data_IF_549558556394
#
_entry.id   IF_549558556394
#
_cell.length_a   1.000
_cell.length_b   1.000
_cell.length_c   1.000
_cell.angle_alpha   90.00
_cell.angle_beta   90.00
_cell.angle_gamma   90.00
#
_symmetry.space_group_name_H-M   'P 1'
#
loop_
_entity.id
_entity.type
_entity.pdbx_description
1 polymer ?
#
# COMPACT_ATOMS: atom_id res chain seq x y z
N UNK A 1 -21.45 15.13 -4.58
CA UNK A 1 -21.12 14.17 -5.28
C UNK A 1 -21.78 12.93 -5.04
N UNK A 2 -22.47 12.04 -4.83
CA UNK A 2 -23.13 10.50 -4.45
C UNK A 2 -21.39 9.97 -4.69
N UNK A 3 -21.05 9.16 -3.68
CA UNK A 3 -19.85 8.25 -3.48
C UNK A 3 -19.89 7.18 -4.72
N UNK A 4 -21.20 6.25 -4.68
CA UNK A 4 -21.33 5.35 -5.93
C UNK A 4 -21.15 5.95 -7.28
N UNK A 5 -21.82 7.26 -7.42
CA UNK A 5 -21.78 7.65 -8.90
C UNK A 5 -20.16 7.78 -8.66
N UNK A 6 -19.65 8.61 -8.28
CA UNK A 6 -18.03 8.99 -8.65
C UNK A 6 -17.25 7.80 -8.65
N UNK A 7 -17.60 6.58 -8.28
CA UNK A 7 -16.78 5.53 -8.34
C UNK A 7 -17.16 5.04 -9.37
N UNK A 8 -18.01 5.05 -9.95
CA UNK A 8 -18.74 4.36 -10.94
C UNK A 8 -18.27 4.86 -12.28
N UNK A 9 -18.32 6.29 -12.43
CA UNK A 9 -17.73 7.15 -13.50
C UNK A 9 -15.93 7.23 -13.20
N UNK A 10 -14.99 6.69 -12.21
CA UNK A 10 -13.84 6.87 -11.96
C UNK A 10 -13.83 5.26 -13.16
N UNK A 11 -14.39 4.05 -12.78
CA UNK A 11 -14.04 2.62 -13.20
C UNK A 11 -14.47 2.60 -14.82
N UNK A 12 -16.10 3.10 -14.97
CA UNK A 12 -15.97 3.24 -16.46
C UNK A 12 -14.76 4.31 -17.12
N UNK A 13 -14.27 4.93 -16.76
CA UNK A 13 -13.07 5.86 -17.70
C UNK A 13 -11.78 4.71 -17.65
N UNK A 14 -11.23 4.20 -16.55
CA UNK A 14 -10.33 3.17 -16.35
C UNK A 14 -10.52 1.84 -17.18
N UNK A 15 -12.10 1.12 -17.31
CA UNK A 15 -12.61 0.32 -18.12
C UNK A 15 -12.01 0.87 -19.48
N UNK A 16 -12.66 1.59 -19.66
CA UNK A 16 -12.14 2.23 -21.06
C UNK A 16 -11.16 2.15 -21.73
N UNK A 17 -10.27 2.40 -20.73
CA UNK A 17 -8.58 2.83 -21.26
C UNK A 17 -8.01 1.39 -21.41
N UNK A 18 -7.80 1.05 -19.61
CA UNK A 18 -7.41 -0.17 -19.16
C UNK A 18 -7.99 -1.62 -19.31
N UNK A 19 -9.41 -1.39 -19.38
CA UNK A 19 -9.87 -2.87 -19.47
C UNK A 19 -9.74 -3.39 -18.08
N UNK A 20 -9.69 -4.66 -17.86
CA UNK A 20 -10.08 -5.22 -16.27
C UNK A 20 -8.61 -5.72 -16.10
N UNK A 21 -8.41 -5.95 -14.87
CA UNK A 21 -7.36 -6.27 -13.82
C UNK A 21 -7.69 -7.45 -12.79
N UNK A 22 -6.69 -8.49 -12.97
CA UNK A 22 -6.52 -9.63 -11.83
C UNK A 22 -5.70 -9.16 -10.56
N UNK A 23 -5.04 -8.13 -10.40
CA UNK A 23 -4.19 -7.94 -9.34
C UNK A 23 -3.70 -6.64 -9.58
N UNK A 24 -4.33 -5.39 -8.32
CA UNK A 24 -3.57 -4.25 -8.05
C UNK A 24 -2.63 -4.36 -7.37
N UNK A 25 -1.47 -3.12 -7.72
CA UNK A 25 -0.15 -2.97 -6.62
C UNK A 25 -0.60 -1.53 -6.28
N UNK A 26 -0.22 -1.44 -5.44
CA UNK A 26 -0.05 0.04 -4.97
C UNK A 26 1.62 -0.03 -4.35
N UNK A 27 2.19 0.74 -5.10
CA UNK A 27 3.63 1.09 -5.14
C UNK A 27 3.30 2.36 -4.36
N UNK A 28 4.60 1.83 -2.83
CA UNK A 28 4.90 3.14 -2.16
C UNK A 28 6.26 4.07 -2.37
N UNK A 29 6.87 4.64 -1.81
CA UNK A 29 7.84 5.56 -2.05
C UNK A 29 9.11 4.67 -2.19
N UNK A 30 9.84 5.32 -3.99
CA UNK A 30 11.68 4.08 -4.53
C UNK A 30 10.51 3.56 -4.93
N UNK A 31 9.29 2.73 -4.86
CA UNK A 31 8.85 1.73 -5.97
C UNK A 31 8.39 2.30 -7.16
N UNK A 32 8.15 3.49 -7.53
CA UNK A 32 7.36 3.84 -8.49
C UNK A 32 7.72 3.60 -10.12
N UNK A 33 8.54 3.42 -10.25
CA UNK A 33 9.31 2.61 -11.83
C UNK A 33 9.38 1.28 -11.78
N UNK A 34 8.91 0.73 -10.72
CA UNK A 34 8.57 -0.92 -10.94
C UNK A 34 7.40 -1.08 -12.03
N UNK A 35 6.41 -0.23 -12.10
CA UNK A 35 5.56 -0.05 -13.07
C UNK A 35 6.29 0.11 -14.56
N UNK A 36 7.43 0.15 -14.68
CA UNK A 36 7.63 0.24 -16.41
C UNK A 36 8.06 -1.60 -16.35
N UNK A 37 8.07 -2.10 -15.76
CA UNK A 37 7.83 -3.47 -15.35
C UNK A 37 6.82 -4.98 -16.46
N UNK A 38 5.62 -3.20 -16.98
CA UNK A 38 4.51 -3.77 -17.27
C UNK A 38 4.66 -3.99 -18.82
N UNK A 39 4.34 -5.11 -19.29
CA UNK A 39 4.72 -5.45 -20.97
C UNK A 39 3.18 -4.61 -21.21
N UNK A 40 2.81 -4.32 -22.49
CA UNK A 40 1.70 -3.14 -23.08
C UNK A 40 1.33 -2.36 -22.29
N UNK A 41 2.16 -1.59 -21.61
CA UNK A 41 1.96 -0.73 -20.68
C UNK A 41 0.95 0.43 -21.19
N UNK A 42 0.07 0.65 -20.61
CA UNK A 42 -0.87 2.05 -20.40
C UNK A 42 -0.83 2.68 -19.47
N UNK A 43 -0.55 4.26 -19.68
CA UNK A 43 -0.51 4.63 -18.45
C UNK A 43 -1.96 5.89 -18.47
N UNK A 44 -2.52 6.09 -17.62
CA UNK A 44 -3.67 6.64 -17.35
C UNK A 44 -3.47 8.14 -16.31
N UNK A 45 -2.99 9.15 -16.37
CA UNK A 45 -3.08 10.37 -15.53
C UNK A 45 -4.21 10.15 -14.42
N UNK A 46 -3.55 10.39 -12.94
CA UNK A 46 -4.87 10.26 -12.20
C UNK A 46 -6.16 11.32 -12.35
N UNK A 47 -5.32 12.79 -12.98
CA UNK A 47 -5.76 14.12 -13.16
C UNK A 47 -7.06 14.05 -14.50
N UNK A 48 -6.77 12.20 -14.89
CA UNK A 48 -7.70 12.37 -16.08
C UNK A 48 -8.85 10.99 -15.64
N UNK A 49 -8.99 11.19 -14.31
CA UNK A 49 -9.94 9.39 -13.96
C UNK A 49 -10.88 10.62 -13.10
N UNK A 50 -12.12 10.52 -13.34
CA UNK A 50 -13.03 11.32 -12.53
C UNK A 50 -13.40 11.15 -11.59
N UNK A 51 -12.99 12.34 -10.32
CA UNK A 51 -12.86 12.19 -9.18
C UNK A 51 -11.50 11.77 -8.20
N UNK A 52 -10.81 11.17 -8.72
CA UNK A 52 -9.51 11.55 -8.35
C UNK A 52 -8.77 12.38 -7.56
N UNK A 53 -8.08 12.05 -6.61
CA UNK A 53 -7.37 13.51 -6.22
C UNK A 53 -6.36 13.83 -6.87
N UNK A 54 -5.44 14.94 -6.58
CA UNK A 54 -4.05 15.15 -7.28
C UNK A 54 -2.78 13.99 -6.04
N UNK A 55 -1.76 13.24 -6.61
CA UNK A 55 -1.00 13.39 -5.89
C UNK A 55 0.05 14.54 -5.77
N UNK A 56 0.16 14.94 -4.46
CA UNK A 56 0.82 15.87 -4.43
C UNK A 56 2.36 16.30 -3.79
N UNK A 57 2.50 14.28 -3.26
CA UNK A 57 4.03 13.95 -2.62
C UNK A 57 4.88 13.64 -3.74
N UNK A 58 6.46 14.54 -3.28
CA UNK A 58 7.55 14.30 -4.37
C UNK A 58 7.98 12.51 -4.25
N UNK A 59 8.15 12.71 -5.44
CA UNK A 59 8.11 11.10 -6.05
C UNK A 59 7.43 10.19 -6.13
N UNK A 60 5.92 10.73 -6.06
CA UNK A 60 4.48 9.91 -6.61
C UNK A 60 4.50 10.89 -8.21
N UNK A 61 4.42 9.72 -9.29
CA UNK A 61 4.09 10.43 -10.88
C UNK A 61 2.69 10.22 -10.73
N UNK A 62 1.82 10.37 -10.01
CA UNK A 62 0.35 10.42 -10.10
C UNK A 62 -0.42 9.58 -11.36
N UNK A 63 0.15 8.32 -11.31
CA UNK A 63 0.04 7.37 -13.09
C UNK A 63 -0.87 6.36 -12.16
N UNK A 64 -1.91 5.97 -12.94
CA UNK A 64 -2.75 4.33 -12.94
C UNK A 64 -1.99 3.88 -14.35
N UNK A 65 -1.15 2.89 -13.81
CA UNK A 65 -0.39 2.28 -15.26
C UNK A 65 -1.44 0.75 -15.26
N UNK A 66 -1.40 -0.09 -17.08
CA UNK A 66 -2.24 -0.87 -16.44
C UNK A 66 -1.24 -1.86 -17.45
N UNK A 67 -1.55 -2.60 -17.52
CA UNK A 67 -0.43 -4.20 -18.64
C UNK A 67 -0.54 -5.65 -18.01
N UNK A 68 0.44 -5.76 -18.49
CA UNK A 68 0.75 -7.71 -18.18
C UNK A 68 1.85 -7.55 -17.69
N UNK A 69 1.88 -8.77 -16.71
CA UNK A 69 2.98 -9.22 -15.71
C UNK A 69 3.15 -10.27 -15.56
N UNK A 70 4.13 -11.33 -16.07
CA UNK A 70 3.60 -12.63 -15.94
C UNK A 70 2.16 -13.23 -16.44
N UNK A 71 2.16 -12.95 -17.78
CA UNK A 71 1.02 -13.12 -18.49
C UNK A 71 -0.93 -12.81 -17.21
N UNK A 72 -0.04 -12.08 -16.71
CA UNK A 72 -1.44 -11.56 -15.65
C UNK A 72 -1.72 -10.27 -15.89
N UNK A 73 -2.93 -10.26 -15.89
CA UNK A 73 -3.42 -8.30 -16.43
C UNK A 73 -3.20 -7.68 -14.83
N UNK A 74 -2.18 -7.28 -14.83
CA UNK A 74 -1.92 -5.91 -13.25
C UNK A 74 -2.73 -4.55 -13.59
N UNK A 75 -2.90 -3.97 -12.62
CA UNK A 75 -2.70 -2.70 -12.67
C UNK A 75 -1.89 -1.99 -11.10
N UNK A 76 -1.16 -1.22 -11.45
CA UNK A 76 -0.21 -0.41 -10.67
C UNK A 76 -0.79 1.07 -10.24
N UNK A 77 -0.78 1.40 -8.93
CA UNK A 77 -0.67 2.56 -8.75
C UNK A 77 0.63 3.33 -8.39
N UNK A 78 1.25 4.34 -9.56
CA UNK A 78 2.63 5.15 -9.41
C UNK A 78 2.29 6.32 -8.06
N UNK A 79 2.42 5.87 -7.04
CA UNK A 79 2.25 6.96 -5.61
C UNK A 79 0.69 6.54 -5.29
N UNK A 80 0.62 6.88 -4.43
CA UNK A 80 -0.73 6.74 -3.38
C UNK A 80 -1.24 8.57 -3.49
N UNK A 81 -2.52 8.32 -2.20
CA UNK A 81 -2.78 9.28 -1.65
C UNK A 81 -2.93 9.53 -0.44
N UNK A 82 -2.16 10.29 0.70
CA UNK A 82 -2.50 9.96 2.03
C UNK A 82 -3.75 11.15 2.59
N UNK A 83 -3.45 10.58 3.89
CA UNK A 83 -4.54 11.55 4.90
C UNK A 83 -4.12 12.96 5.36
N UNK A 84 -2.73 13.22 5.34
CA UNK A 84 -1.62 14.33 5.36
C UNK A 84 -1.88 15.55 4.05
N UNK A 85 -2.58 14.97 2.70
CA UNK A 85 -2.42 15.61 2.12
C UNK A 85 -3.67 16.56 2.52
N UNK A 86 -4.63 16.30 2.91
CA UNK A 86 -6.10 16.74 3.14
C UNK A 86 -6.79 16.60 2.52
N UNK A 87 -6.87 15.16 2.27
CA UNK A 87 -8.03 14.20 1.79
C UNK A 87 -8.68 13.45 2.95
N UNK A 88 -9.66 13.36 2.51
CA UNK A 88 -10.66 12.09 3.64
C UNK A 88 -9.99 10.86 3.05
N UNK A 89 -10.69 9.88 3.92
CA UNK A 89 -10.13 8.63 4.03
C UNK A 89 -10.98 7.67 3.02
N UNK A 90 -12.08 8.83 2.55
CA UNK A 90 -13.01 8.29 1.17
C UNK A 90 -11.74 8.33 -0.10
N UNK A 91 -11.59 9.69 0.18
CA UNK A 91 -10.59 10.49 -1.13
C UNK A 91 -9.59 9.55 -1.30
N UNK A 92 -9.01 9.04 -0.40
CA UNK A 92 -7.49 8.22 -0.28
C UNK A 92 -7.96 6.56 -0.98
N UNK A 93 -9.06 6.46 -0.49
CA UNK A 93 -9.31 4.73 -0.69
C UNK A 93 -9.88 4.88 -1.87
N UNK A 94 -10.11 6.05 -2.68
CA UNK A 94 -11.25 5.55 -3.73
C UNK A 94 -10.58 4.87 -5.11
N UNK A 95 -9.05 4.52 -5.27
CA UNK A 95 -8.93 4.03 -6.12
C UNK A 95 -8.77 2.70 -5.46
N UNK A 96 -8.60 2.22 -4.65
CA UNK A 96 -9.42 0.42 -4.25
C UNK A 96 -10.36 0.60 -4.68
N UNK A 97 -11.84 1.20 -4.77
CA UNK A 97 -13.04 1.10 -4.42
C UNK A 97 -13.13 0.61 -6.11
N UNK A 98 -12.14 1.30 -7.48
CA UNK A 98 -12.07 1.44 -8.64
C UNK A 98 -11.65 0.09 -9.15
N UNK A 99 -10.28 -0.42 -7.89
CA UNK A 99 -9.54 -1.67 -8.61
C UNK A 99 -10.81 -2.78 -8.41
N UNK A 100 -11.99 -2.78 -7.25
CA UNK A 100 -12.43 -3.50 -6.82
C UNK A 100 -13.72 -3.62 -8.07
N UNK A 101 -14.28 -2.29 -8.86
CA UNK A 101 -14.92 -2.49 -10.21
C UNK A 101 -14.42 -2.97 -11.50
N UNK A 102 -13.52 -3.07 -11.32
CA UNK A 102 -12.41 -3.46 -12.65
C UNK A 102 -11.86 -4.69 -12.64
N UNK A 103 -12.31 -5.73 -11.41
CA UNK A 103 -12.09 -7.40 -11.20
C UNK A 103 -11.36 -7.71 -10.42
N UNK A 104 -10.39 -6.87 -10.04
CA UNK A 104 -9.12 -6.74 -8.85
C UNK A 104 -9.47 -7.66 -7.48
N UNK A 105 -9.02 -9.15 -7.50
CA UNK A 105 -9.33 -9.69 -6.49
C UNK A 105 -8.07 -9.61 -5.77
N UNK A 106 -6.85 -9.82 -6.14
CA UNK A 106 -6.01 -9.27 -4.71
C UNK A 106 -5.35 -8.52 -4.73
N UNK A 107 -4.67 -7.63 -4.12
CA UNK A 107 -4.08 -6.21 -3.57
C UNK A 107 -2.59 -6.54 -3.13
N UNK A 108 -1.61 -6.06 -3.82
CA UNK A 108 -0.45 -5.99 -3.01
C UNK A 108 -0.42 -4.40 -3.08
N UNK A 109 0.14 -3.86 -1.39
CA UNK A 109 0.05 -2.86 -0.99
C UNK A 109 2.08 -2.26 -0.41
N UNK A 110 2.65 -1.99 -0.94
CA UNK A 110 3.36 -1.77 -0.74
C UNK A 110 4.13 -0.29 0.12
N UNK A 111 4.84 -0.04 0.95
CA UNK A 111 5.29 1.25 1.64
C UNK A 111 6.71 1.51 1.82
N UNK A 112 6.76 2.50 2.40
CA UNK A 112 8.40 2.84 3.20
C UNK A 112 7.85 2.79 4.38
N UNK A 113 8.08 2.45 5.64
CA UNK A 113 7.85 2.56 7.42
C UNK A 113 9.44 2.66 7.72
N UNK A 114 9.04 3.43 8.95
CA UNK A 114 9.86 3.73 10.17
C UNK A 114 9.92 2.41 11.11
N UNK A 115 10.98 1.42 11.20
CA UNK A 115 11.31 0.52 12.45
C UNK A 115 10.93 0.60 13.53
N UNK A 116 9.96 0.42 14.16
CA UNK A 116 9.89 0.48 15.71
C UNK A 116 10.65 -0.65 16.66
N UNK A 117 10.94 -2.15 15.81
CA UNK A 117 11.03 -3.49 16.60
C UNK A 117 12.53 -2.66 16.45
N UNK A 118 13.13 -3.14 17.49
CA UNK A 118 14.64 -3.04 17.90
C UNK A 118 15.42 -4.08 17.18
N UNK A 119 14.76 -5.08 16.78
CA UNK A 119 15.38 -6.23 15.94
C UNK A 119 15.52 -5.86 14.43
N UNK A 120 14.57 -4.70 14.05
CA UNK A 120 14.75 -4.78 12.62
C UNK A 120 16.02 -3.38 12.06
N UNK A 121 16.21 -3.26 10.40
CA UNK A 121 17.15 -2.33 10.32
C UNK A 121 17.00 -1.66 8.77
N UNK A 122 17.03 -1.00 8.70
CA UNK A 122 17.13 -0.03 7.44
C UNK A 122 17.43 -0.47 6.34
N UNK A 123 16.81 -1.18 5.34
CA UNK A 123 16.79 -1.66 4.55
C UNK A 123 15.88 -3.34 4.51
N UNK A 124 15.60 -3.71 5.41
CA UNK A 124 14.66 -4.95 5.72
C UNK A 124 13.57 -4.79 5.50
N UNK A 125 13.05 -5.64 4.60
CA UNK A 125 11.42 -6.08 3.94
C UNK A 125 10.71 -7.04 5.13
N UNK A 126 9.51 -6.36 5.20
CA UNK A 126 8.60 -6.76 6.52
C UNK A 126 7.14 -6.73 5.36
N UNK A 127 6.77 -8.26 5.49
CA UNK A 127 5.83 -9.21 5.41
C UNK A 127 5.07 -8.03 6.44
N UNK A 128 3.63 -7.63 6.08
CA UNK A 128 2.20 -7.15 7.37
C UNK A 128 1.81 -8.25 7.67
N UNK A 129 1.80 -8.47 8.89
CA UNK A 129 0.85 -9.63 9.37
C UNK A 129 0.13 -9.52 9.96
N UNK A 130 0.04 -8.14 10.73
CA UNK A 130 -1.30 -7.55 11.34
C UNK A 130 -1.17 -5.93 11.45
N UNK A 131 -2.29 -5.46 11.60
CA UNK A 131 -1.96 -3.30 11.67
C UNK A 131 -2.62 -3.04 12.49
N UNK A 132 -2.70 -1.59 12.84
CA UNK A 132 -3.96 -1.11 13.95
C UNK A 132 -3.24 0.47 12.95
N UNK A 133 -4.44 1.32 13.73
CA UNK A 133 -4.49 2.98 13.19
C UNK A 133 -4.87 3.78 14.30
N UNK A 134 -3.85 5.10 14.86
CA UNK A 134 -4.43 5.69 15.91
C UNK A 134 -4.90 7.18 15.37
N UNK A 135 -4.95 7.00 13.89
CA UNK A 135 -5.93 8.55 13.53
C UNK A 135 -7.01 8.73 13.72
N UNK A 136 -8.26 8.27 14.71
CA UNK A 136 -9.07 7.79 14.65
C UNK A 136 -10.03 8.14 13.56
N UNK A 137 -9.71 7.42 12.47
CA UNK A 137 -10.24 7.67 11.17
C UNK A 137 -10.62 6.45 10.47
N UNK A 138 -11.77 5.96 9.85
CA UNK A 138 -11.75 4.81 9.26
C UNK A 138 -12.38 4.89 8.03
N UNK A 139 -12.31 4.48 7.27
CA UNK A 139 -12.78 4.86 5.43
C UNK A 139 -14.15 4.56 5.39
N UNK A 140 -14.69 3.21 6.29
CA UNK A 140 -15.73 2.68 6.41
C UNK A 140 -17.00 3.51 6.38
N UNK A 141 -16.91 4.29 7.61
CA UNK A 141 -17.42 5.61 8.57
C UNK A 141 -18.65 6.12 7.51
N UNK A 142 -19.91 6.37 7.84
CA UNK A 142 -20.91 6.18 7.08
C UNK A 142 -21.73 5.46 6.65
N UNK A 143 -22.78 5.97 5.82
CA UNK A 143 -23.62 4.96 5.09
C UNK A 143 -22.79 3.01 4.40
N UNK A 144 -22.96 2.56 4.37
CA UNK A 144 -22.69 1.28 4.17
C UNK A 144 -22.81 1.07 2.62
N UNK A 145 -21.45 1.00 1.50
CA UNK A 145 -22.31 0.62 0.61
C UNK A 145 -21.82 -1.07 -0.05
N UNK A 146 -23.37 -1.57 0.15
CA UNK A 146 -23.88 -2.86 0.55
C UNK A 146 -23.05 -3.68 -0.93
N UNK A 147 -22.96 -3.26 -2.27
CA UNK A 147 -22.61 -3.50 -3.38
C UNK A 147 -21.11 -3.82 -3.37
N UNK A 148 -20.41 -3.59 -2.15
CA UNK A 148 -18.69 -3.83 -2.09
C UNK A 148 -18.95 -4.89 -0.78
N UNK A 149 -19.73 -4.99 0.31
CA UNK A 149 -19.94 -5.90 1.51
C UNK A 149 -20.34 -5.47 2.55
N UNK A 150 -20.75 -6.21 3.77
CA UNK A 150 -21.17 -6.24 4.43
C UNK A 150 -20.58 -4.72 5.59
N UNK A 151 -21.80 -4.27 6.26
CA UNK A 151 -21.50 -3.35 7.28
C UNK A 151 -20.83 -3.23 8.15
N UNK A 152 -20.14 -4.69 8.37
CA UNK A 152 -19.25 -5.19 9.86
C UNK A 152 -18.40 -5.97 8.74
N UNK A 153 -17.04 -5.97 8.23
CA UNK A 153 -16.30 -6.70 7.88
C UNK A 153 -15.67 -7.67 9.24
N UNK A 154 -15.10 -8.87 8.51
CA UNK A 154 -14.48 -9.18 9.32
C UNK A 154 -12.85 -8.93 8.96
N UNK A 155 -11.90 -8.47 10.03
CA UNK A 155 -10.61 -7.78 10.07
C UNK A 155 -9.48 -8.88 10.90
N UNK A 156 -9.94 -10.04 11.07
CA UNK A 156 -9.20 -11.24 11.81
C UNK A 156 -8.65 -11.93 11.28
N UNK A 157 -8.35 -11.41 9.38
CA UNK A 157 -7.02 -11.84 8.95
C UNK A 157 -7.14 -10.97 7.76
N UNK A 158 -6.71 -9.84 8.01
CA UNK A 158 -6.86 -8.18 6.78
C UNK A 158 -5.74 -8.75 5.75
N UNK A 159 -4.61 -9.28 6.50
CA UNK A 159 -3.69 -9.92 5.65
C UNK A 159 -3.41 -11.68 5.06
N UNK A 160 -3.72 -11.70 3.74
CA UNK A 160 -3.88 -13.12 3.10
C UNK A 160 -2.90 -13.85 3.73
N UNK A 161 -3.05 -15.34 4.66
CA UNK A 161 -1.99 -16.41 4.90
C UNK A 161 -1.21 -17.07 4.18
N UNK A 162 -1.52 -17.40 2.71
CA UNK A 162 -1.15 -18.12 2.03
C UNK A 162 -0.14 -16.95 1.20
N UNK A 163 -0.77 -15.64 0.99
CA UNK A 163 -0.15 -14.56 0.27
C UNK A 163 1.59 -14.38 0.89
N UNK A 164 1.07 -14.35 2.20
CA UNK A 164 1.98 -14.04 3.51
C UNK A 164 3.03 -15.01 2.95
N UNK A 165 3.23 -16.55 3.08
CA UNK A 165 3.61 -17.51 3.07
C UNK A 165 4.37 -17.62 2.05
N UNK A 166 3.55 -16.94 0.77
CA UNK A 166 4.24 -17.05 -1.10
C UNK A 166 5.34 -16.33 -0.83
N UNK A 167 5.11 -15.01 0.24
CA UNK A 167 6.50 -13.74 -0.13
C UNK A 167 7.31 -14.53 0.41
N UNK A 168 7.36 -14.99 2.03
CA UNK A 168 8.27 -15.83 2.73
C UNK A 168 9.37 -16.99 1.82
N UNK A 169 8.44 -17.79 1.16
CA UNK A 169 9.00 -18.60 0.20
C UNK A 169 9.80 -18.01 -1.19
N UNK A 170 9.51 -17.27 -1.96
CA UNK A 170 9.94 -15.88 -2.70
C UNK A 170 11.05 -15.38 -2.27
N UNK A 171 11.05 -14.81 -0.94
CA UNK A 171 12.32 -14.51 -0.92
C UNK A 171 13.77 -15.37 -0.61
N UNK A 172 13.22 -16.66 0.12
CA UNK A 172 14.18 -17.60 0.61
C UNK A 172 14.24 -18.09 -0.62
N UNK A 173 13.68 -18.38 -1.62
CA UNK A 173 14.48 -18.99 -2.56
C UNK A 173 15.88 -17.85 -3.57
N UNK A 174 15.36 -16.76 -3.50
CA UNK A 174 16.31 -15.70 -3.65
C UNK A 174 17.33 -15.37 -3.28
N UNK A 175 17.31 -16.00 -1.71
CA UNK A 175 18.33 -15.97 -0.71
C UNK A 175 18.64 -15.17 -0.23
N UNK A 176 17.50 -13.87 0.87
CA UNK A 176 17.34 -13.13 1.90
C UNK A 176 16.39 -13.89 2.52
N UNK A 177 15.74 -13.48 4.01
CA UNK A 177 14.86 -13.82 4.91
C UNK A 177 14.01 -12.34 4.95
N UNK A 178 12.71 -12.19 5.08
CA UNK A 178 11.61 -11.43 5.46
C UNK A 178 11.45 -11.41 6.80
N UNK A 179 11.30 -10.13 7.07
CA UNK A 179 10.34 -9.67 8.58
C UNK A 179 8.84 -9.91 8.12
N UNK A 180 8.57 -10.14 9.54
CA UNK A 180 7.10 -10.22 9.61
C UNK A 180 6.49 -9.76 10.72
N UNK A 181 5.28 -8.53 10.67
CA UNK A 181 5.47 -7.91 12.17
C UNK A 181 3.95 -6.87 11.78
N UNK A 182 3.75 -6.26 12.81
CA UNK A 182 2.93 -5.29 12.93
C UNK A 182 2.94 -4.04 12.46
N UNK A 183 1.94 -3.40 11.10
CA UNK A 183 1.96 -2.08 11.07
C UNK A 183 1.32 -0.80 11.18
N UNK A 184 2.06 -0.15 12.07
CA UNK A 184 0.99 1.13 12.97
C UNK A 184 0.55 2.01 12.20
N UNK A 185 -0.57 2.73 11.46
CA UNK A 185 -0.89 3.95 10.95
C UNK A 185 -0.71 5.04 12.14
N UNK A 186 -0.23 6.58 11.39
CA UNK A 186 0.04 7.57 11.99
C UNK A 186 -0.74 8.44 10.98
N UNK A 187 -1.23 9.70 11.48
CA UNK A 187 -1.79 10.62 10.73
C UNK A 187 -0.57 11.12 9.32
N UNK A 188 0.57 11.44 10.26
CA UNK A 188 1.44 12.19 9.41
C UNK A 188 0.97 14.00 9.84
N UNK A 189 1.49 15.19 8.70
CA UNK A 189 2.60 14.89 8.08
C UNK A 189 4.03 14.87 8.90
N UNK A 190 4.25 15.06 10.33
CA UNK A 190 5.11 15.03 11.12
C UNK A 190 5.65 13.58 11.66
N UNK A 191 6.83 13.34 11.58
CA UNK A 191 7.04 12.27 12.08
C UNK A 191 6.99 12.03 13.26
N UNK A 192 6.97 11.44 14.28
CA UNK A 192 6.97 10.82 15.13
C UNK A 192 7.71 11.03 16.57
N UNK A 193 7.06 11.35 17.93
CA UNK A 193 8.14 11.52 18.91
C UNK A 193 8.58 10.72 19.53
N UNK A 194 9.74 10.23 20.22
CA UNK A 194 10.40 9.25 20.57
C UNK A 194 9.40 8.78 22.05
N UNK A 195 8.47 9.75 22.12
CA UNK A 195 7.37 9.22 23.14
C UNK A 195 6.34 8.25 22.47
N UNK A 196 6.15 8.80 21.51
CA UNK A 196 5.09 7.75 20.74
C UNK A 196 5.37 6.53 20.10
N UNK A 197 6.92 6.90 19.41
CA UNK A 197 7.60 5.56 19.24
C UNK A 197 7.63 4.23 20.40
N UNK A 198 7.81 4.60 21.62
CA UNK A 198 7.68 4.48 23.05
C UNK A 198 6.26 3.23 22.70
N UNK A 199 5.31 4.20 22.58
CA UNK A 199 3.73 3.71 22.78
C UNK A 199 3.56 2.79 21.60
N UNK A 200 3.65 2.95 20.30
CA UNK A 200 3.60 2.75 19.24
C UNK A 200 4.15 0.55 19.93
N UNK A 201 5.54 0.77 20.44
CA UNK A 201 6.12 -0.27 20.47
C UNK A 201 5.57 -1.07 21.85
N UNK A 202 5.21 -0.45 22.53
CA UNK A 202 4.07 -1.06 23.77
C UNK A 202 3.01 -1.67 23.05
N UNK A 203 2.19 -1.13 22.53
CA UNK A 203 1.07 -1.46 21.93
C UNK A 203 1.52 -2.42 20.52
N UNK A 204 2.44 -3.14 20.57
CA UNK A 204 2.96 -4.47 19.18
C UNK A 204 3.27 -3.88 18.08
N UNK A 205 3.59 -2.72 17.82
CA UNK A 205 4.03 -2.27 16.61
C UNK A 205 5.41 -2.65 16.33
N UNK A 206 5.71 -3.12 14.97
CA UNK A 206 6.87 -3.44 14.78
C UNK A 206 7.86 -2.39 13.46
N UNK A 207 6.50 -1.83 12.94
CA UNK A 207 6.42 -0.84 12.03
C UNK A 207 5.77 0.57 12.13
N UNK A 208 6.15 1.52 11.79
CA UNK A 208 5.06 2.98 11.65
C UNK A 208 5.02 3.90 10.10
N UNK A 209 4.19 4.42 9.77
CA UNK A 209 4.24 4.72 8.74
C UNK A 209 2.55 5.61 8.55
N UNK A 210 2.75 6.24 7.57
CA UNK A 210 1.45 7.27 7.30
C UNK A 210 0.18 6.86 6.28
N UNK A 211 0.28 5.70 6.02
CA UNK A 211 -0.93 5.20 4.83
C UNK A 211 -1.61 3.60 5.24
N UNK A 212 -1.77 2.94 4.00
CA UNK A 212 -1.58 1.70 3.69
C UNK A 212 -3.21 0.87 4.53
N UNK A 213 -3.52 1.09 6.06
CA UNK A 213 -3.82 0.74 6.62
C UNK A 213 -5.67 1.31 5.88
N UNK A 214 -5.93 2.47 5.64
CA UNK A 214 -7.14 2.97 4.98
C UNK A 214 -7.76 1.64 3.99
N UNK A 215 -6.21 1.61 2.84
CA UNK A 215 -6.91 0.74 1.72
C UNK A 215 -7.05 -0.68 1.79
N UNK A 216 -5.98 -1.26 2.45
CA UNK A 216 -6.29 -2.70 3.33
C UNK A 216 -8.01 -2.73 3.61
N UNK A 217 -8.37 -2.10 4.93
CA UNK A 217 -9.97 -1.65 5.20
C UNK A 217 -10.77 -1.81 4.10
N UNK A 218 -10.75 -0.97 3.39
CA UNK A 218 -11.53 -0.65 1.71
C UNK A 218 -11.42 -2.11 1.23
N UNK A 219 -10.07 -2.66 1.12
CA UNK A 219 -10.25 -4.30 0.22
C UNK A 219 -10.85 -5.07 0.58
N UNK A 220 -10.24 -5.28 1.90
CA UNK A 220 -11.50 -6.40 2.84
C UNK A 220 -12.46 -6.63 2.97
N UNK A 221 -13.11 -4.82 2.74
CA UNK A 221 -14.85 -4.77 2.93
C UNK A 221 -15.21 -5.20 1.66
N UNK A 222 -14.20 -5.18 0.42
CA UNK A 222 -14.87 -6.14 -0.69
C UNK A 222 -14.20 -7.30 -0.95
N UNK A 223 -14.12 -7.62 -0.48
CA UNK A 223 -13.50 -9.46 -0.71
C UNK A 223 -11.86 -9.49 -1.48
N UNK A 224 -11.62 -8.15 -1.40
CA UNK A 224 -10.12 -8.96 -1.62
C UNK A 224 -9.01 -9.71 -1.06
N UNK A 225 -8.48 -10.10 -1.52
CA UNK A 225 -7.23 -10.68 -0.69
C UNK A 225 -6.26 -9.86 -0.49
N UNK A 226 -5.14 -9.79 0.21
CA UNK A 226 -4.28 -8.60 0.45
C UNK A 226 -2.68 -8.98 1.15
N UNK A 227 -1.96 -9.07 0.61
CA UNK A 227 -0.45 -8.67 0.78
C UNK A 227 0.26 -7.47 1.38
N UNK A 228 0.83 -6.80 2.30
CA UNK A 228 1.34 -5.97 2.75
C UNK A 228 2.89 -6.61 2.68
N UNK A 229 3.77 -5.49 2.56
CA UNK A 229 5.26 -5.29 2.23
C UNK A 229 5.54 -4.02 2.59
N UNK A 230 6.44 -3.93 3.62
CA UNK A 230 6.78 -2.89 4.33
C UNK A 230 8.31 -2.93 3.63
N UNK A 231 8.92 -1.78 3.28
CA UNK A 231 10.29 -1.28 3.53
C UNK A 231 10.77 -0.56 4.66
N UNK A 232 11.04 -1.27 5.51
CA UNK A 232 12.01 -0.49 6.82
C UNK A 232 13.18 0.38 6.40
N UNK A 233 13.03 1.59 6.18
CA UNK A 233 13.80 2.75 5.20
C UNK A 233 14.54 3.71 6.64
N UNK A 234 14.24 3.55 7.36
CA UNK A 234 15.14 4.40 8.72
C UNK A 234 14.45 3.26 10.16
N UNK A 235 15.25 3.58 11.44
CA UNK A 235 14.63 3.24 12.53
C UNK A 235 13.49 4.52 12.95
N UNK A 236 12.91 4.78 13.50
CA UNK A 236 11.72 5.51 13.96
C UNK A 236 11.91 6.24 15.00
N UNK A 237 12.11 7.38 15.60
CA UNK A 237 12.41 8.62 16.43
C UNK A 237 12.79 8.19 17.65
N UNK A 238 13.95 8.54 18.12
CA UNK A 238 14.27 7.83 19.35
C UNK A 238 14.88 6.51 19.49
N UNK A 239 15.17 5.77 18.36
CA UNK A 239 15.78 4.66 18.74
C UNK A 239 17.12 4.68 17.93
N UNK A 240 17.58 5.70 17.53
CA UNK A 240 19.03 6.05 17.04
C UNK A 240 19.13 7.46 17.40
N UNK A 241 20.50 8.13 17.73
CA UNK A 241 20.80 8.73 17.97
C UNK A 241 20.75 10.12 16.68
N UNK A 242 20.19 10.28 16.56
CA UNK A 242 19.97 10.90 15.14
C UNK A 242 18.51 11.56 14.15
N UNK A 243 18.57 13.14 14.11
CA UNK A 243 17.26 13.21 13.29
C UNK A 243 16.59 12.40 12.13
N UNK A 244 15.31 12.46 12.22
CA UNK A 244 14.86 11.42 11.19
C UNK A 244 15.17 12.63 10.00
N UNK A 245 15.40 11.85 8.44
CA UNK A 245 14.99 13.19 7.41
C UNK A 245 14.30 12.04 6.03
N UNK A 246 13.79 12.66 5.25
CA UNK A 246 13.31 12.28 4.22
C UNK A 246 14.37 11.25 2.73
N UNK A 247 15.69 12.34 2.66
CA UNK A 247 16.92 11.92 2.05
C UNK A 247 17.26 10.68 2.51
N UNK A 248 16.80 10.14 3.56
CA UNK A 248 17.37 8.60 4.31
C UNK A 248 16.47 7.45 4.04
N UNK A 249 15.02 7.75 3.78
CA UNK A 249 13.88 6.84 3.37
C UNK A 249 14.25 6.93 1.79
N UNK A 250 14.21 7.80 1.15
CA UNK A 250 15.01 7.61 -0.25
C UNK A 250 16.07 7.37 -0.71
N UNK A 251 16.88 7.31 0.19
CA UNK A 251 18.64 6.67 -0.31
C UNK A 251 18.20 4.75 0.15
N UNK A 252 17.81 4.73 1.38
CA UNK A 252 17.16 3.46 1.55
C UNK A 252 16.93 2.28 0.71
N UNK A 253 15.55 3.41 0.10
CA UNK A 253 14.66 2.54 -0.70
C UNK A 253 15.88 2.25 -1.98
N UNK A 254 15.84 3.15 -2.80
CA UNK A 254 16.77 2.87 -3.51
C UNK A 254 17.97 1.95 -3.91
N UNK A 255 18.41 1.89 -2.09
CA UNK A 255 19.72 0.38 -2.00
C UNK A 255 18.75 -0.48 -1.76
N UNK A 256 17.59 -0.81 -2.03
CA UNK A 256 17.38 -2.38 -1.91
C UNK A 256 16.04 -2.53 -2.62
N UNK A 257 15.91 -1.86 -3.79
CA UNK A 257 14.62 -1.67 -4.36
C UNK A 257 15.28 -2.56 -5.70
N UNK A 258 16.13 -3.18 -5.76
CA UNK A 258 16.52 -4.73 -6.71
C UNK A 258 15.88 -6.00 -5.90
N UNK A 259 16.10 -6.36 -4.65
CA UNK A 259 15.74 -7.03 -4.09
C UNK A 259 14.04 -6.42 -3.89
N UNK A 260 13.17 -5.38 -3.51
CA UNK A 260 11.95 -5.56 -3.48
C UNK A 260 11.04 -5.88 -4.53
N UNK A 261 11.79 -5.62 -5.66
CA UNK A 261 11.03 -5.75 -7.24
C UNK A 261 11.11 -6.99 -7.46
N UNK A 262 12.40 -8.05 -7.54
CA UNK A 262 12.83 -9.94 -7.60
C UNK A 262 11.40 -10.23 -6.65
N UNK A 263 11.63 -9.77 -5.42
CA UNK A 263 10.20 -9.95 -4.60
C UNK A 263 9.06 -10.24 -5.07
N UNK A 264 8.53 -8.90 -5.20
CA UNK A 264 7.02 -8.67 -6.42
C UNK A 264 7.35 -9.61 -7.55
N UNK A 265 8.17 -9.86 -8.18
CA UNK A 265 8.01 -10.29 -9.75
C UNK A 265 7.49 -11.98 -9.30
N UNK A 266 8.36 -12.33 -8.37
CA UNK A 266 7.89 -14.04 -8.41
C UNK A 266 6.84 -14.37 -7.51
N UNK A 267 6.43 -13.49 -6.56
CA UNK A 267 5.32 -13.40 -5.96
C UNK A 267 4.08 -13.15 -6.91
N UNK A 268 4.45 -12.43 -7.73
CA UNK A 268 3.20 -12.46 -9.11
C UNK A 268 3.08 -13.24 -9.84
N UNK A 269 4.27 -13.46 -10.27
CA UNK A 269 4.66 -14.82 -11.46
C UNK A 269 3.81 -16.08 -10.35
N UNK A 270 3.94 -16.69 -9.26
CA UNK A 270 3.47 -17.92 -8.61
C UNK A 270 2.19 -17.81 -8.23
N UNK A 271 1.68 -16.40 -7.80
CA UNK A 271 0.05 -16.94 -7.68
C UNK A 271 -0.65 -16.96 -8.49
#
# INVERSE_FOLDING_TARGET
>A
MDEMKRINDAAEKVLAVCGQAEIGIILGSGLGDYAEALEDAVKLPYSEIPGFPRSTVAGHAGMWCCGTLHGKRVVMMQGRFHYYEGYSMKDVTLPVRVMQKIGVKTLIVTNAAGGVNMGYHPGDLMVIGDMFSLTAQNPLIGPNLDEFGPRFPDMSCAFDKELRALAHACAGEQGFALREGVYAQMTGPTYETPAEIRMLRTLGADAVGMSTVPEVIVARHGGMRVLGISCITNMAAGILDQPLNHAEVTETANRVKGHFRALLDAVVEKM
#
